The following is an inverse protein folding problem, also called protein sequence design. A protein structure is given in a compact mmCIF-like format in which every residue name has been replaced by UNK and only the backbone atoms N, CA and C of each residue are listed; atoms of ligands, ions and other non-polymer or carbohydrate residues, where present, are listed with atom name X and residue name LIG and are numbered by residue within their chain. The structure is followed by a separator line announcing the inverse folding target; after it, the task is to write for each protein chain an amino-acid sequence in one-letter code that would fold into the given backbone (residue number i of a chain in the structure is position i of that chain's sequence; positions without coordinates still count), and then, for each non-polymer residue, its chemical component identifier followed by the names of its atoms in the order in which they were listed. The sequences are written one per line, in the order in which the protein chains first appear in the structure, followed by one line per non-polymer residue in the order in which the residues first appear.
data_IF_034693110012
#
_entry.id   IF_034693110012
#
_cell.length_a   1.000
_cell.length_b   1.000
_cell.length_c   1.000
_cell.angle_alpha   90.00
_cell.angle_beta   90.00
_cell.angle_gamma   90.00
#
_symmetry.space_group_name_H-M   'P 1'
#
loop_
_entity.id
_entity.type
_entity.pdbx_description
1 polymer ?
#
# COMPACT_ATOMS: atom_id res chain seq x y z
N UNK A 1 2.51 33.65 -1.85
CA UNK A 1 2.79 32.29 -2.20
C UNK A 1 2.05 31.71 -0.95
N UNK A 2 1.28 30.96 -1.32
CA UNK A 2 0.37 30.00 -0.59
C UNK A 2 1.21 28.73 -0.41
N UNK A 3 2.02 28.78 1.03
CA UNK A 3 2.74 27.36 1.54
C UNK A 3 1.30 26.46 1.54
N UNK A 4 1.62 25.17 0.83
CA UNK A 4 1.02 23.98 0.84
C UNK A 4 0.93 23.17 1.61
N UNK A 5 -0.12 23.07 2.49
CA UNK A 5 -0.01 22.21 3.21
C UNK A 5 0.57 21.11 3.41
N UNK A 6 1.55 20.86 4.36
CA UNK A 6 1.86 19.39 4.99
C UNK A 6 1.64 18.00 4.07
N UNK A 7 2.31 18.04 3.25
CA UNK A 7 2.74 16.76 2.04
C UNK A 7 3.41 15.49 3.16
N UNK A 8 3.77 15.84 4.37
CA UNK A 8 4.88 15.05 5.44
C UNK A 8 4.07 13.74 5.96
N UNK A 9 2.84 13.58 5.75
CA UNK A 9 2.27 12.65 6.33
C UNK A 9 1.37 12.11 5.25
N UNK A 10 1.36 11.67 4.04
CA UNK A 10 0.20 11.07 3.25
C UNK A 10 0.20 9.46 3.89
N UNK A 11 -1.07 9.27 4.37
CA UNK A 11 -1.16 8.27 5.53
C UNK A 11 -1.95 7.23 4.36
N UNK A 12 -0.82 5.55 4.75
CA UNK A 12 -1.19 4.49 4.45
C UNK A 12 -2.92 3.85 5.04
N UNK A 13 -4.09 3.44 4.41
CA UNK A 13 -4.79 3.44 3.91
C UNK A 13 -5.15 2.33 3.52
N UNK A 14 -5.68 0.92 4.27
CA UNK A 14 -5.95 -0.52 4.28
C UNK A 14 -7.34 -0.51 4.15
N UNK A 15 -8.28 -1.90 3.35
CA UNK A 15 -8.98 -2.32 4.44
C UNK A 15 -8.95 -4.31 4.37
N UNK A 16 -9.40 -4.23 5.45
CA UNK A 16 -9.32 -5.79 6.13
C UNK A 16 -10.62 -6.15 5.97
N UNK A 17 -11.57 -6.40 4.10
CA UNK A 17 -12.43 -6.60 3.79
C UNK A 17 -13.92 -6.16 4.59
N UNK A 18 -13.37 -5.41 5.88
CA UNK A 18 -15.13 -4.78 6.05
C UNK A 18 -14.69 -3.41 6.69
N UNK A 19 -13.67 -2.90 6.91
CA UNK A 19 -13.50 -1.98 8.08
C UNK A 19 -12.38 -1.31 7.22
N UNK A 20 -11.91 -0.02 7.02
CA UNK A 20 -11.13 0.87 6.79
C UNK A 20 -10.27 0.97 8.10
N UNK A 21 -8.33 0.84 7.61
CA UNK A 21 -7.76 0.72 8.93
C UNK A 21 -6.62 1.68 8.11
N UNK A 22 -6.18 2.76 8.96
CA UNK A 22 -5.05 3.48 8.55
C UNK A 22 -3.83 2.95 9.48
N UNK A 23 -2.93 2.81 8.68
CA UNK A 23 -1.37 2.03 8.96
C UNK A 23 -0.49 2.85 8.87
N UNK A 24 0.51 2.42 10.27
CA UNK A 24 1.68 3.33 10.23
C UNK A 24 2.62 2.61 9.57
N UNK A 25 3.33 2.64 8.91
CA UNK A 25 4.62 1.82 8.22
C UNK A 25 5.78 2.17 9.33
N UNK A 26 6.13 0.91 9.47
CA UNK A 26 7.82 0.49 10.18
C UNK A 26 8.87 0.13 9.47
N UNK A 27 10.01 0.76 9.10
CA UNK A 27 10.95 -0.11 8.33
C UNK A 27 12.14 0.67 9.03
N UNK A 28 12.24 0.50 10.56
CA UNK A 28 13.20 0.28 11.04
C UNK A 28 13.64 -1.60 11.24
N UNK A 29 13.54 -2.52 11.35
CA UNK A 29 13.68 -3.43 11.28
C UNK A 29 14.36 -3.96 9.36
N UNK A 30 14.71 -5.21 9.87
CA UNK A 30 14.92 -5.97 8.40
C UNK A 30 14.04 -6.28 7.13
N UNK A 31 13.05 -6.01 7.42
CA UNK A 31 11.60 -5.86 6.53
C UNK A 31 11.35 -5.07 7.04
N UNK A 32 10.51 -3.89 5.86
CA UNK A 32 9.41 -3.19 6.40
C UNK A 32 7.85 -3.86 6.72
N UNK A 33 6.98 -3.16 7.45
CA UNK A 33 5.68 -3.85 8.25
C UNK A 33 4.74 -2.72 8.45
N UNK A 34 3.79 -3.30 8.34
CA UNK A 34 2.55 -2.46 8.54
C UNK A 34 2.22 -2.30 9.94
N UNK A 35 1.78 -1.55 10.81
CA UNK A 35 1.24 -1.67 11.63
C UNK A 35 -0.43 -0.66 11.64
N UNK A 36 -1.34 -1.75 12.78
CA UNK A 36 -2.37 -1.25 13.04
C UNK A 36 -2.19 0.30 13.70
N UNK A 37 -3.07 1.19 14.52
CA UNK A 37 -3.09 2.21 15.73
C UNK A 37 -3.42 1.17 17.08
N UNK A 38 -3.37 0.00 17.51
CA UNK A 38 -2.89 -0.69 18.16
C UNK A 38 -1.40 -1.06 18.36
N UNK A 39 -0.41 -1.18 17.53
CA UNK A 39 0.68 -1.29 16.98
C UNK A 39 0.71 -2.73 16.78
N UNK A 40 -0.15 -3.22 16.08
CA UNK A 40 -0.18 -4.84 15.69
C UNK A 40 0.05 -4.84 14.45
N UNK A 41 0.97 -5.84 13.90
CA UNK A 41 1.69 -5.58 12.74
C UNK A 41 0.47 -6.24 11.80
N UNK A 42 0.29 -6.13 10.59
CA UNK A 42 -0.47 -6.70 10.17
C UNK A 42 0.07 -7.25 8.60
N UNK A 43 -0.35 -8.75 8.46
CA UNK A 43 0.44 -9.59 7.46
C UNK A 43 -0.31 -8.56 5.24
N UNK A 44 0.47 -8.62 4.75
CA UNK A 44 0.26 -8.13 3.60
C UNK A 44 -0.79 -9.12 2.64
N UNK A 45 -1.46 -10.02 3.32
CA UNK A 45 -2.43 -10.91 2.87
C UNK A 45 -3.67 -10.75 3.76
N UNK A 46 -3.91 -9.78 4.56
CA UNK A 46 -5.06 -9.68 5.48
C UNK A 46 -5.42 -8.48 5.02
N UNK A 47 -5.04 -7.69 4.21
CA UNK A 47 -5.39 -6.46 3.76
C UNK A 47 -5.09 -5.88 2.58
N UNK A 48 -6.18 -5.36 2.26
CA UNK A 48 -6.10 -4.54 0.60
C UNK A 48 -5.39 -3.12 0.92
N UNK A 49 -4.71 -2.57 -0.18
CA UNK A 49 -3.88 -1.32 0.37
C UNK A 49 -4.57 -0.32 -1.13
N UNK A 50 -5.40 0.71 0.08
CA UNK A 50 -6.01 1.07 -0.70
C UNK A 50 -5.43 2.88 -1.13
N UNK A 51 -4.14 3.37 -0.22
CA UNK A 51 -4.01 4.67 -0.37
C UNK A 51 -2.07 4.45 0.54
N UNK A 52 -1.69 4.86 -0.37
CA UNK A 52 -0.02 5.39 0.21
C UNK A 52 0.70 6.57 -0.22
N UNK A 53 1.44 6.86 0.54
CA UNK A 53 2.67 7.72 -0.33
C UNK A 53 3.82 7.66 -1.12
N UNK A 54 3.95 7.80 -2.22
CA UNK A 54 5.21 7.51 -2.91
C UNK A 54 6.38 7.39 -2.65
N UNK A 55 6.29 8.11 -1.76
CA UNK A 55 7.84 7.46 -0.69
C UNK A 55 8.02 6.07 0.19
N UNK A 56 6.10 5.51 0.63
CA UNK A 56 6.72 4.72 1.07
C UNK A 56 6.68 3.67 -0.10
N UNK A 57 6.01 2.92 -0.77
CA UNK A 57 5.92 2.28 -2.36
C UNK A 57 7.18 1.56 -2.63
N UNK A 58 8.40 1.71 -2.20
CA UNK A 58 9.54 0.80 -2.28
C UNK A 58 9.68 -0.08 -1.21
N UNK A 59 8.76 0.69 0.29
CA UNK A 59 9.09 -0.22 1.04
C UNK A 59 7.94 -1.39 1.27
N UNK A 60 6.86 -0.83 0.98
CA UNK A 60 5.39 -1.61 0.70
C UNK A 60 5.74 -2.83 -0.18
N UNK A 61 6.61 -2.72 -1.28
CA UNK A 61 6.82 -3.68 -2.56
C UNK A 61 7.63 -4.36 -1.56
N UNK A 62 8.90 -4.37 -0.93
CA UNK A 62 9.88 -4.77 -0.05
C UNK A 62 9.67 -5.53 1.15
N UNK A 63 8.32 -5.11 1.27
CA UNK A 63 7.62 -5.99 2.18
C UNK A 63 6.28 -7.18 1.89
N UNK A 64 6.07 -6.44 1.10
CA UNK A 64 5.34 -7.50 0.04
C UNK A 64 3.65 -6.90 0.02
N UNK A 65 3.72 -5.96 0.61
CA UNK A 65 1.93 -5.44 0.48
C UNK A 65 1.67 -5.04 -0.63
N UNK A 66 2.50 -4.68 -1.60
CA UNK A 66 2.09 -4.81 -3.20
C UNK A 66 2.55 -5.25 -3.73
N UNK A 67 1.74 -6.31 -4.10
CA UNK A 67 1.71 -7.64 -5.66
C UNK A 67 2.51 -6.66 -6.14
N UNK A 68 3.48 -7.84 -7.40
CA UNK A 68 4.18 -7.72 -8.64
C UNK A 68 2.99 -6.84 -9.13
N UNK A 69 2.79 -5.81 -10.03
CA UNK A 69 1.96 -5.47 -11.16
C UNK A 69 1.81 -6.49 -11.98
N UNK A 70 -0.01 -6.54 -11.49
CA UNK A 70 0.32 -7.74 -12.50
C UNK A 70 0.41 -7.05 -13.96
N UNK A 71 1.49 -7.11 -15.39
CA UNK A 71 1.12 -6.92 -15.96
C UNK A 71 -0.44 -7.79 -16.67
N UNK A 72 -1.06 -6.19 -16.49
CA UNK A 72 -2.46 -6.38 -17.13
C UNK A 72 -2.01 -7.17 -18.63
N UNK A 73 -1.94 -8.76 -18.66
CA UNK A 73 -2.03 -9.41 -19.92
C UNK A 73 -3.24 -8.79 -20.79
N UNK A 74 -2.79 -7.55 -21.54
CA UNK A 74 -3.48 -7.33 -22.66
C UNK A 74 -3.91 -8.34 -23.26
N UNK A 75 -5.74 -8.96 -22.80
CA UNK A 75 -6.29 -9.58 -23.47
C UNK A 75 -6.43 -9.04 -24.73
N UNK A 76 -5.65 -9.11 -25.43
CA UNK A 76 -5.80 -8.39 -27.00
C UNK A 76 -7.15 -9.53 -27.85
N UNK A 77 -8.07 -8.87 -27.54
CA UNK A 77 -9.83 -9.67 -28.01
C UNK A 77 -8.49 -9.59 -29.98
N UNK A 78 -8.28 -10.99 -29.84
CA UNK A 78 -8.58 -11.74 -31.11
C UNK A 78 -9.79 -11.43 -31.99
N UNK A 79 -10.37 -9.94 -32.46
CA UNK A 79 -11.53 -10.59 -32.85
C UNK A 79 -10.69 -10.91 -34.41
N UNK A 80 -10.95 -11.82 -34.72
CA UNK A 80 -10.73 -12.57 -35.96
C UNK A 80 -11.64 -13.22 -36.40
N UNK A 81 -12.59 -11.85 -37.02
CA UNK A 81 -13.84 -12.45 -38.79
C UNK A 81 -15.01 -13.66 -37.97
#
# INVERSE_FOLDING_TARGET
MIQSATEDSADILARDGVTLHRLNLDVAGSAPVLTDATGKVVAPWEIELLRWPSAAEPALRRGGYLGAPQLETELWCNCAD
#
